data_IF_426366125374
#
_entry.id   IF_426366125374
#
_cell.length_a   1.000
_cell.length_b   1.000
_cell.length_c   1.000
_cell.angle_alpha   90.00
_cell.angle_beta   90.00
_cell.angle_gamma   90.00
#
_symmetry.space_group_name_H-M   'P 1'
#
loop_
_entity.id
_entity.type
_entity.pdbx_description
1 polymer ?
#
# COMPACT_ATOMS: atom_id res chain seq x y z
N UNK A 1 -8.54 -14.56 17.24
CA UNK A 1 -7.96 -12.97 17.62
C UNK A 1 -7.20 -12.82 16.56
N UNK A 2 -7.92 -12.70 15.29
CA UNK A 2 -7.64 -12.41 14.00
C UNK A 2 -8.21 -11.59 12.95
N UNK A 3 -7.95 -10.09 13.49
CA UNK A 3 -7.83 -9.15 12.85
C UNK A 3 -7.55 -7.75 12.70
N UNK A 4 -6.09 -7.95 13.33
CA UNK A 4 -5.38 -6.93 13.49
C UNK A 4 -3.80 -7.07 12.93
N UNK A 5 -3.78 -7.81 12.05
CA UNK A 5 -2.47 -7.70 11.32
C UNK A 5 -2.63 -6.94 9.55
N UNK A 6 -3.95 -5.69 9.48
CA UNK A 6 -5.00 -5.37 8.52
C UNK A 6 -5.13 -4.02 7.87
N UNK A 7 -3.98 -3.30 8.26
CA UNK A 7 -4.15 -1.65 7.44
C UNK A 7 -2.60 -1.52 6.78
N UNK A 8 -1.73 -2.03 7.48
CA UNK A 8 -0.29 -1.31 6.75
C UNK A 8 0.63 -2.71 6.57
N UNK A 9 0.43 -3.58 5.61
CA UNK A 9 1.37 -4.37 4.99
C UNK A 9 1.75 -3.16 4.01
N UNK A 10 3.32 -3.38 3.70
CA UNK A 10 3.41 -2.06 2.12
C UNK A 10 2.81 -2.51 1.10
N UNK A 11 2.66 -3.77 0.73
CA UNK A 11 2.24 -4.22 -0.13
C UNK A 11 -0.13 -3.56 -0.28
N UNK A 12 -0.57 -3.53 0.57
CA UNK A 12 -1.78 -3.14 0.39
C UNK A 12 -1.83 -1.26 0.44
N UNK A 13 -1.14 -0.61 1.04
CA UNK A 13 -0.90 0.59 0.84
C UNK A 13 0.04 1.12 -0.61
N UNK A 14 0.54 0.22 -1.42
CA UNK A 14 0.96 0.04 -2.71
C UNK A 14 -0.40 -0.46 -3.53
N UNK A 15 -0.96 -1.02 -3.48
CA UNK A 15 -2.33 -1.47 -4.34
C UNK A 15 -2.97 -0.56 -3.99
N UNK A 16 -3.23 0.51 -2.97
CA UNK A 16 -4.51 1.18 -2.77
C UNK A 16 -3.81 2.24 -3.63
N UNK A 17 -2.61 2.61 -4.01
CA UNK A 17 -1.75 4.28 -4.86
C UNK A 17 -1.94 3.54 -5.87
N UNK A 18 -1.99 2.28 -6.10
CA UNK A 18 -1.69 1.75 -8.05
C UNK A 18 -3.39 1.89 -8.59
N UNK A 19 -4.41 1.51 -7.47
CA UNK A 19 -5.55 1.42 -7.72
C UNK A 19 -6.05 3.12 -8.54
N UNK A 20 -5.43 4.23 -7.09
CA UNK A 20 -5.55 5.25 -7.87
C UNK A 20 -5.55 5.92 -8.78
N UNK A 21 -4.39 5.54 -8.98
CA UNK A 21 -3.42 5.76 -10.43
C UNK A 21 -3.91 5.25 -12.13
N UNK A 22 -4.54 4.43 -12.16
CA UNK A 22 -5.29 3.25 -12.82
C UNK A 22 -5.74 4.14 -13.78
N UNK A 23 -5.85 4.50 -14.77
CA UNK A 23 -6.72 4.51 -15.72
C UNK A 23 -7.99 3.90 -15.98
N UNK A 24 -8.95 4.06 -16.53
CA UNK A 24 -10.58 3.92 -16.89
C UNK A 24 -10.03 3.17 -18.07
N UNK A 25 -9.52 1.64 -17.70
CA UNK A 25 -9.37 0.50 -18.32
C UNK A 25 -10.22 -0.23 -19.07
N UNK A 26 -10.43 -0.42 -20.76
CA UNK A 26 -12.05 -1.00 -20.99
C UNK A 26 -11.80 -2.60 -21.41
N UNK A 27 -10.07 -2.94 -21.15
CA UNK A 27 -10.23 -4.43 -21.42
C UNK A 27 -9.31 -4.68 -20.22
N UNK A 28 -9.16 -6.14 -20.20
CA UNK A 28 -7.76 -6.33 -19.28
C UNK A 28 -6.53 -6.65 -19.88
N UNK A 29 -6.79 -6.82 -20.87
CA UNK A 29 -5.03 -5.98 -21.70
C UNK A 29 -4.55 -4.89 -21.18
N UNK A 30 -5.62 -3.90 -21.68
CA UNK A 30 -5.02 -2.45 -21.25
C UNK A 30 -5.08 -2.39 -19.43
N UNK A 31 -5.95 -3.05 -18.60
CA UNK A 31 -5.01 -3.22 -17.17
C UNK A 31 -4.38 -3.98 -17.02
N UNK A 32 -3.67 -4.73 -17.52
CA UNK A 32 -2.33 -6.02 -17.27
C UNK A 32 -1.02 -4.77 -18.08
N UNK A 33 -1.34 -4.21 -19.07
CA UNK A 33 -0.21 -2.87 -19.45
C UNK A 33 -0.14 -1.95 -18.29
N UNK A 34 -1.21 -0.92 -17.59
CA UNK A 34 -1.57 -0.46 -17.09
C UNK A 34 -1.02 -0.62 -15.57
N UNK A 35 -1.06 -1.97 -15.40
CA UNK A 35 -0.19 -2.01 -13.68
C UNK A 35 0.88 -2.83 -13.84
N UNK A 36 1.36 -3.09 -15.18
CA UNK A 36 2.94 -3.10 -15.55
C UNK A 36 3.32 -2.20 -15.59
N UNK A 37 3.46 -1.26 -16.66
CA UNK A 37 3.91 0.31 -16.34
C UNK A 37 3.85 1.29 -15.38
N UNK A 38 2.64 1.13 -14.10
CA UNK A 38 2.87 1.73 -12.57
C UNK A 38 3.60 0.61 -11.71
N UNK A 39 3.76 -0.41 -12.20
CA UNK A 39 5.19 -1.19 -11.30
C UNK A 39 6.36 -0.38 -11.79
N UNK A 40 6.80 -0.25 -13.19
CA UNK A 40 8.04 -0.14 -13.59
C UNK A 40 8.58 1.39 -13.16
N UNK A 41 7.79 2.33 -13.52
CA UNK A 41 7.78 3.86 -12.69
C UNK A 41 7.59 4.28 -11.39
N UNK A 42 7.41 3.22 -10.40
CA UNK A 42 7.67 3.52 -8.96
C UNK A 42 8.61 3.59 -8.36
N UNK A 43 7.98 5.15 -8.15
CA UNK A 43 9.30 5.84 -7.38
C UNK A 43 10.47 4.60 -5.88
N UNK A 44 11.12 4.58 -6.10
CA UNK A 44 12.22 3.77 -4.94
C UNK A 44 11.77 4.70 -3.88
N UNK A 45 11.86 6.05 -3.75
CA UNK A 45 11.82 7.05 -2.41
C UNK A 45 10.34 5.94 -2.00
N UNK A 46 9.43 5.83 -2.95
CA UNK A 46 7.80 5.82 -1.76
C UNK A 46 7.87 5.01 -1.45
N UNK A 47 9.12 3.36 -1.54
CA UNK A 47 9.13 2.07 -0.88
C UNK A 47 10.07 2.36 0.05
N UNK A 48 11.02 3.13 0.13
CA UNK A 48 11.71 3.48 0.77
C UNK A 48 11.09 4.04 2.12
N UNK A 49 10.19 5.14 2.05
CA UNK A 49 9.66 5.96 2.76
C UNK A 49 8.48 4.92 3.52
N UNK A 50 8.08 3.90 2.46
CA UNK A 50 7.08 2.88 3.32
C UNK A 50 7.79 1.83 4.57
N UNK A 51 8.71 1.61 4.10
CA UNK A 51 9.63 0.81 4.70
C UNK A 51 10.18 1.27 5.95
N UNK A 52 10.65 2.56 5.74
CA UNK A 52 10.86 3.34 6.93
C UNK A 52 9.56 4.10 7.54
N UNK A 53 8.40 3.75 8.04
CA UNK A 53 7.23 3.83 8.26
C UNK A 53 6.95 2.89 8.97
N UNK A 54 7.52 1.59 8.60
CA UNK A 54 6.94 0.58 9.38
C UNK A 54 7.11 0.58 10.58
N UNK A 55 8.07 0.59 11.64
CA UNK A 55 8.47 0.41 12.64
C UNK A 55 7.26 1.56 13.52
N UNK A 56 7.27 2.70 13.17
CA UNK A 56 6.34 3.92 14.05
C UNK A 56 4.69 3.32 13.97
N UNK A 57 4.36 2.73 12.73
CA UNK A 57 3.47 2.39 12.31
C UNK A 57 2.82 0.84 13.41
N UNK A 58 4.01 0.26 13.79
CA UNK A 58 3.65 -1.36 14.14
C UNK A 58 3.89 -0.42 16.19
N UNK A 59 4.72 0.83 15.88
CA UNK A 59 4.73 1.06 17.67
C UNK A 59 3.46 1.79 17.56
N UNK A 60 2.68 2.54 17.00
CA UNK A 60 1.26 2.81 16.88
C UNK A 60 -0.05 2.26 17.11
N UNK A 61 0.12 0.81 16.35
CA UNK A 61 -0.82 -0.24 16.38
C UNK A 61 -0.67 -1.14 18.17
N UNK A 62 0.72 -1.04 18.84
CA UNK A 62 0.75 -1.62 19.96
C UNK A 62 0.20 -0.61 20.89
N UNK A 63 0.73 0.59 20.80
CA UNK A 63 0.43 2.13 21.57
C UNK A 63 -1.84 2.04 21.44
N UNK A 64 -2.23 1.58 19.99
CA UNK A 64 -3.53 1.59 20.26
C UNK A 64 -4.06 0.04 21.12
N UNK A 65 -2.89 -0.83 21.49
CA UNK A 65 -4.03 -1.96 21.83
C UNK A 65 -4.56 -2.56 20.58
N UNK A 66 -3.98 -2.44 19.68
CA UNK A 66 -4.86 -2.72 18.03
C UNK A 66 -6.07 -2.24 17.97
N UNK A 67 -6.40 -0.88 18.36
CA UNK A 67 -7.46 -0.18 18.36
C UNK A 67 -7.18 0.90 16.58
N UNK A 68 -8.09 1.46 16.52
CA UNK A 68 -7.50 2.09 14.87
C UNK A 68 -6.30 3.30 15.63
N UNK A 69 -5.21 3.32 14.81
CA UNK A 69 -4.32 3.99 14.36
C UNK A 69 -4.65 5.12 13.27
N UNK A 70 -3.83 6.52 13.32
CA UNK A 70 -4.15 7.68 12.09
C UNK A 70 -3.42 6.90 11.02
N UNK A 71 -3.18 5.93 10.65
CA UNK A 71 -2.23 5.44 9.34
C UNK A 71 -3.43 5.17 8.63
#
# INVERSE_FOLDING_TARGET
MAGLLPRFAPVEYFWNQLKRQMPLCHSVHDLELAVQDLWAHLPQDNIRCLINSMPDRVAACIAAEGGPTRY
#
